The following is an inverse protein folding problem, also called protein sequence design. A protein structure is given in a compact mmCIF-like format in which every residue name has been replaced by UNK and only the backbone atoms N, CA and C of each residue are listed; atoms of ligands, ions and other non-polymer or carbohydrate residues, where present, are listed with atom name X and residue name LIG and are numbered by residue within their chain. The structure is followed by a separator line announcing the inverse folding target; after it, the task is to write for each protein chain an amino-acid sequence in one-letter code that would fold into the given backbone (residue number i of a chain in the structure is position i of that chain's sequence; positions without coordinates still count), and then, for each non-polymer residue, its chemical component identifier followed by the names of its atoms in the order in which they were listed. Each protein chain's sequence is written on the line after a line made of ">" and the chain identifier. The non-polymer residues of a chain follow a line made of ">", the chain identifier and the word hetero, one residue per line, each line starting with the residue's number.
data_IF_121397554252
#
_entry.id   IF_121397554252
#
_cell.length_a   1.000
_cell.length_b   1.000
_cell.length_c   1.000
_cell.angle_alpha   90.00
_cell.angle_beta   90.00
_cell.angle_gamma   90.00
#
_symmetry.space_group_name_H-M   'P 1'
#
loop_
_entity.id
_entity.type
_entity.pdbx_description
1 polymer ?
#
# COMPACT_ATOMS: atom_id res chain seq x y z
N UNK A 1 14.06 -0.27 13.13
CA UNK A 1 13.35 0.47 11.98
C UNK A 1 12.08 -0.09 12.01
N UNK A 2 11.38 1.01 12.53
CA UNK A 2 9.94 0.86 12.76
C UNK A 2 8.97 0.82 10.74
N UNK A 3 9.22 -0.31 10.56
CA UNK A 3 7.96 -0.22 9.27
C UNK A 3 7.08 -1.09 9.88
N UNK A 4 5.83 -0.09 9.40
CA UNK A 4 4.33 -0.95 9.31
C UNK A 4 4.46 -2.61 9.53
N UNK A 5 3.37 -3.34 10.12
CA UNK A 5 3.02 -4.47 9.78
C UNK A 5 1.97 -4.44 8.48
N UNK A 6 1.53 -5.18 8.33
CA UNK A 6 0.80 -5.51 6.71
C UNK A 6 -0.66 -5.08 7.33
N UNK A 7 -0.59 -5.76 8.35
CA UNK A 7 -1.87 -5.66 9.03
C UNK A 7 -2.17 -3.55 9.38
N UNK A 8 -1.12 -2.83 10.07
CA UNK A 8 -1.19 -1.81 10.37
C UNK A 8 -1.39 -1.07 8.95
N UNK A 9 -0.50 -1.37 7.99
CA UNK A 9 -0.47 -0.15 6.92
C UNK A 9 -1.95 -0.53 6.05
N UNK A 10 -2.40 -1.78 6.06
CA UNK A 10 -3.88 -2.19 5.71
C UNK A 10 -4.73 -1.12 6.18
N UNK A 11 -4.59 -0.99 7.82
CA UNK A 11 -5.25 -0.08 8.25
C UNK A 11 -4.91 1.61 7.89
N UNK A 12 -4.28 1.70 7.49
CA UNK A 12 -3.57 3.82 7.07
C UNK A 12 -3.80 3.39 5.88
N UNK A 13 -4.29 2.57 4.96
CA UNK A 13 -4.67 2.34 3.67
C UNK A 13 -6.57 2.20 3.65
N UNK A 14 -7.32 2.40 4.74
CA UNK A 14 -8.37 2.27 4.85
C UNK A 14 -9.30 1.36 5.13
N UNK A 15 -8.74 0.45 6.07
CA UNK A 15 -9.35 -1.08 6.14
C UNK A 15 -9.07 -2.30 5.08
N UNK A 16 -7.53 -2.07 4.36
CA UNK A 16 -7.03 -2.95 3.68
C UNK A 16 -6.66 -4.01 4.13
N UNK A 17 -7.52 -5.33 3.87
CA UNK A 17 -7.12 -6.62 4.69
C UNK A 17 -5.62 -7.06 4.51
N UNK A 18 -4.99 -7.90 5.56
CA UNK A 18 -3.43 -7.73 5.36
C UNK A 18 -3.18 -8.98 4.28
N UNK A 19 -3.96 -10.07 3.80
CA UNK A 19 -3.70 -10.42 2.77
C UNK A 19 -3.63 -9.35 1.27
N UNK A 20 -4.42 -8.54 0.99
CA UNK A 20 -4.63 -7.97 0.05
C UNK A 20 -3.20 -6.89 -0.19
N UNK A 21 -2.40 -6.74 1.03
CA UNK A 21 -1.45 -5.93 1.39
C UNK A 21 -0.28 -6.73 1.18
N UNK A 22 -0.13 -7.94 1.53
CA UNK A 22 0.69 -9.12 0.79
C UNK A 22 0.92 -9.30 -0.17
N UNK A 23 -0.65 -9.48 -1.06
CA UNK A 23 -0.42 -9.56 -3.08
C UNK A 23 0.32 -8.43 -3.21
N UNK A 24 -0.38 -6.97 -2.98
CA UNK A 24 0.64 -5.73 -3.35
C UNK A 24 2.06 -6.10 -3.50
N UNK A 25 2.39 -6.03 -2.43
CA UNK A 25 4.03 -6.19 -1.94
C UNK A 25 4.29 -7.77 -3.23
N UNK A 26 3.90 -8.74 -2.83
CA UNK A 26 4.25 -9.81 -3.66
C UNK A 26 3.86 -9.49 -5.22
N UNK A 27 3.41 -8.70 -6.02
CA UNK A 27 2.78 -8.18 -7.14
C UNK A 27 2.09 -9.15 -8.03
N UNK A 28 1.89 -10.20 -6.99
CA UNK A 28 0.10 -10.60 -7.35
C UNK A 28 -1.22 -10.10 -7.77
N UNK A 29 -1.21 -9.02 -7.08
CA UNK A 29 -2.44 -7.70 -7.04
C UNK A 29 -1.39 -6.52 -7.54
N UNK A 30 -1.99 -6.23 -9.25
CA UNK A 30 -1.78 -4.78 -9.17
C UNK A 30 -1.94 -3.58 -8.82
N UNK A 31 -1.08 -2.98 -8.68
CA UNK A 31 -1.64 -1.49 -7.73
C UNK A 31 -2.16 -0.50 -8.73
N UNK A 32 -3.69 -0.25 -8.49
CA UNK A 32 -4.33 0.98 -9.14
C UNK A 32 -4.08 2.22 -8.44
N UNK A 33 -4.66 3.03 -9.45
CA UNK A 33 -4.15 4.32 -9.03
C UNK A 33 -4.63 5.31 -7.88
N UNK A 34 -5.73 4.52 -7.41
CA UNK A 34 -6.36 5.15 -5.69
C UNK A 34 -5.27 4.53 -4.97
N UNK A 35 -5.18 3.16 -5.49
CA UNK A 35 -3.71 2.75 -3.91
C UNK A 35 -2.69 3.28 -4.28
N UNK A 36 -2.09 3.69 -5.20
CA UNK A 36 -1.05 4.62 -5.52
C UNK A 36 -1.19 5.78 -4.66
N UNK A 37 -1.94 6.77 -5.11
CA UNK A 37 -2.44 8.02 -4.64
C UNK A 37 -2.14 7.88 -3.41
N UNK A 38 -2.97 6.89 -2.79
CA UNK A 38 -3.27 6.43 -1.09
C UNK A 38 -1.56 6.36 -0.31
N UNK A 39 -0.84 5.50 -1.16
CA UNK A 39 0.53 5.38 -0.71
C UNK A 39 1.34 6.05 -0.77
N UNK A 40 1.43 6.89 -2.15
CA UNK A 40 2.20 8.02 -2.56
C UNK A 40 1.80 9.40 -1.28
N UNK A 41 0.90 9.79 -0.70
CA UNK A 41 0.53 10.38 0.15
C UNK A 41 0.99 10.10 1.32
N UNK A 42 1.10 8.33 1.87
CA UNK A 42 1.69 7.97 3.03
C UNK A 42 3.01 7.85 3.40
N UNK A 43 3.44 7.83 2.31
CA UNK A 43 4.78 7.43 2.08
C UNK A 43 5.47 9.09 1.97
N UNK A 44 4.88 10.46 1.61
CA UNK A 44 5.13 11.19 1.41
C UNK A 44 5.96 11.04 -0.52
N UNK A 45 5.55 10.47 -1.28
CA UNK A 45 6.30 10.31 -2.51
C UNK A 45 5.25 10.51 -3.70
N UNK A 46 5.86 10.75 -4.75
CA UNK A 46 5.21 10.36 -6.17
C UNK A 46 4.20 8.76 -5.91
N UNK A 47 2.94 9.22 -7.06
CA UNK A 47 2.27 7.94 -7.07
C UNK A 47 2.80 6.90 -8.23
N UNK A 48 3.47 7.82 -8.75
CA UNK A 48 4.21 7.11 -10.21
C UNK A 48 5.73 6.27 -9.77
N UNK A 49 6.18 5.93 -8.39
CA UNK A 49 6.59 4.97 -7.48
C UNK A 49 5.95 3.58 -7.41
N UNK A 50 4.76 3.46 -7.88
CA UNK A 50 3.72 2.28 -7.19
C UNK A 50 3.28 1.90 -8.76
N UNK A 51 3.52 2.80 -9.93
CA UNK A 51 2.40 1.65 -11.43
C UNK A 51 3.27 2.03 -11.95
#
# INVERSE_FOLDING_TARGET
>A
MAGWSQSELGQKLGGIGRSHISEYESGKRPIGKDLAKKLAKLFKTSPAMFI
#
